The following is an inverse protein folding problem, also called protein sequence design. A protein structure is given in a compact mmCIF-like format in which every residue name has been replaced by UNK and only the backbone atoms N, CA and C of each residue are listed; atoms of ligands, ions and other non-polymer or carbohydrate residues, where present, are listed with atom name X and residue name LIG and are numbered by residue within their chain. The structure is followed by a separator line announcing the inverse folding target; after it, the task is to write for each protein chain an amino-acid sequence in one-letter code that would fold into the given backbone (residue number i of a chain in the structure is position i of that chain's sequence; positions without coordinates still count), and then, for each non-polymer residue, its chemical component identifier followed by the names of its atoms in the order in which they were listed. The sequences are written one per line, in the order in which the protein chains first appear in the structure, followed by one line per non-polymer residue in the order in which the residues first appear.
data_IF_782494721202
#
_entry.id   IF_782494721202
#
_cell.length_a   1.000
_cell.length_b   1.000
_cell.length_c   1.000
_cell.angle_alpha   90.00
_cell.angle_beta   90.00
_cell.angle_gamma   90.00
#
_symmetry.space_group_name_H-M   'P 1'
#
loop_
_entity.id
_entity.type
_entity.pdbx_description
1 polymer ?
#
# COMPACT_ATOMS: atom_id res chain seq x y z
N UNK A 1 1.32 -38.29 -4.98
CA UNK A 1 -0.03 -37.34 -5.70
C UNK A 1 0.28 -37.40 -6.94
N UNK A 2 -0.74 -37.41 -7.61
CA UNK A 2 -0.20 -38.05 -9.23
C UNK A 2 -0.51 -36.71 -10.12
N UNK A 3 0.89 -36.88 -10.75
CA UNK A 3 1.15 -35.36 -11.55
C UNK A 3 0.40 -35.01 -12.69
N UNK A 4 -0.25 -35.54 -12.91
CA UNK A 4 -1.75 -35.41 -13.68
C UNK A 4 -2.69 -34.65 -13.80
N UNK A 5 -2.65 -34.65 -12.19
CA UNK A 5 -4.08 -34.26 -11.35
C UNK A 5 -4.28 -32.83 -11.45
N UNK A 6 -2.01 -32.51 -11.26
CA UNK A 6 -2.08 -30.55 -11.10
C UNK A 6 -2.12 -30.15 -12.14
N UNK A 7 -1.80 -31.03 -13.05
CA UNK A 7 -2.50 -29.76 -14.81
C UNK A 7 -3.75 -29.82 -14.87
N UNK A 8 -4.97 -31.14 -14.44
CA UNK A 8 -6.08 -30.46 -14.83
C UNK A 8 -7.06 -29.64 -13.41
N UNK A 9 -6.12 -28.94 -12.64
CA UNK A 9 -6.57 -28.33 -11.60
C UNK A 9 -6.00 -26.68 -12.59
N UNK A 10 -4.90 -26.72 -12.64
CA UNK A 10 -4.41 -25.53 -13.43
C UNK A 10 -5.32 -25.02 -14.26
N UNK A 11 -5.86 -26.20 -15.35
CA UNK A 11 -6.79 -25.69 -17.02
C UNK A 11 -8.11 -25.07 -16.57
N UNK A 12 -8.80 -25.70 -15.39
CA UNK A 12 -9.88 -25.48 -14.57
C UNK A 12 -10.06 -22.97 -14.07
N UNK A 13 -8.72 -23.23 -14.02
CA UNK A 13 -8.86 -21.81 -13.04
C UNK A 13 -8.68 -20.81 -14.92
N UNK A 14 -7.65 -21.07 -15.61
CA UNK A 14 -7.93 -20.42 -16.99
C UNK A 14 -9.13 -20.27 -17.18
N UNK A 15 -9.78 -21.10 -17.68
CA UNK A 15 -11.13 -21.37 -18.20
C UNK A 15 -12.27 -20.42 -17.37
N UNK A 16 -12.01 -20.57 -15.93
CA UNK A 16 -13.32 -19.39 -15.18
C UNK A 16 -12.35 -18.05 -15.16
N UNK A 17 -11.34 -17.54 -15.40
CA UNK A 17 -11.49 -16.16 -15.69
C UNK A 17 -11.32 -15.50 -17.05
N UNK A 18 -12.03 -16.23 -18.29
CA UNK A 18 -11.70 -16.25 -19.39
C UNK A 18 -13.56 -15.74 -19.52
N UNK A 19 -14.32 -16.07 -18.48
CA UNK A 19 -15.83 -16.29 -18.37
C UNK A 19 -16.17 -15.15 -17.63
N UNK A 20 -15.06 -14.23 -17.26
CA UNK A 20 -15.15 -13.20 -16.24
C UNK A 20 -15.01 -11.80 -17.20
N UNK A 21 -14.80 -11.97 -18.42
CA UNK A 21 -14.62 -11.02 -19.79
C UNK A 21 -14.97 -10.58 -20.83
N UNK A 22 -16.27 -10.77 -20.78
CA UNK A 22 -17.47 -10.58 -22.34
C UNK A 22 -18.70 -9.65 -21.93
N UNK A 23 -18.71 -8.50 -22.07
CA UNK A 23 -19.91 -7.86 -22.28
C UNK A 23 -20.13 -6.30 -22.45
N UNK A 24 -20.03 -5.88 -23.92
CA UNK A 24 -20.11 -4.83 -24.61
C UNK A 24 -21.29 -3.56 -24.27
N UNK A 25 -21.02 -2.64 -23.74
CA UNK A 25 -21.66 -1.34 -24.59
C UNK A 25 -23.33 -1.02 -24.82
N UNK A 26 -23.59 0.09 -24.62
CA UNK A 26 -25.21 1.17 -25.22
C UNK A 26 -26.10 1.01 -24.30
N UNK A 27 -27.13 1.65 -23.85
CA UNK A 27 -27.16 2.97 -24.61
C UNK A 27 -27.79 3.78 -23.69
N UNK A 28 -27.77 5.62 -23.67
CA UNK A 28 -28.32 6.58 -23.34
C UNK A 28 -29.49 6.24 -21.62
N UNK A 29 -28.67 7.35 -20.38
CA UNK A 29 -29.42 8.86 -20.03
C UNK A 29 -28.56 9.93 -19.74
N UNK A 30 -28.55 10.73 -20.69
CA UNK A 30 -28.23 12.13 -20.34
C UNK A 30 -29.12 12.85 -19.02
N UNK A 31 -28.91 13.12 -18.01
CA UNK A 31 -29.43 14.12 -16.81
C UNK A 31 -28.31 15.20 -16.37
N UNK A 32 -28.25 15.92 -17.17
CA UNK A 32 -27.22 17.33 -16.37
C UNK A 32 -28.06 18.12 -15.28
N UNK A 33 -26.89 18.66 -14.48
CA UNK A 33 -27.49 19.65 -13.69
C UNK A 33 -26.93 18.67 -12.27
N UNK A 34 -26.78 19.55 -11.25
CA UNK A 34 -25.40 20.21 -10.94
C UNK A 34 -25.04 20.16 -8.92
N UNK A 35 -23.99 20.20 -9.18
CA UNK A 35 -22.96 20.75 -7.84
C UNK A 35 -23.46 20.30 -6.40
N UNK A 36 -22.93 19.06 -5.54
CA UNK A 36 -22.31 19.81 -4.75
C UNK A 36 -21.44 18.43 -3.94
N UNK A 37 -20.58 18.70 -3.43
CA UNK A 37 -19.56 17.68 -2.60
C UNK A 37 -18.49 17.01 -3.25
N UNK A 38 -17.43 18.13 -3.39
CA UNK A 38 -16.32 18.05 -3.66
C UNK A 38 -15.56 17.31 -2.07
N UNK A 39 -15.53 15.71 -2.27
CA UNK A 39 -14.79 14.96 -1.57
C UNK A 39 -13.56 14.61 -2.39
N UNK A 40 -12.39 15.77 -2.01
CA UNK A 40 -10.91 15.33 -1.83
C UNK A 40 -10.79 14.43 -3.04
N UNK A 41 -9.97 14.42 -4.15
CA UNK A 41 -9.31 13.99 -4.42
C UNK A 41 -8.15 14.05 -3.75
N UNK A 42 -7.25 13.18 -3.52
CA UNK A 42 -5.92 13.53 -2.54
C UNK A 42 -5.23 13.69 -3.89
N UNK A 43 -4.62 15.43 -3.73
CA UNK A 43 -3.68 15.60 -4.76
C UNK A 43 -2.36 15.66 -3.94
N UNK A 44 -1.30 15.18 -4.68
CA UNK A 44 0.06 15.37 -3.78
C UNK A 44 -0.15 16.87 -3.44
N UNK A 45 0.33 17.02 -1.99
CA UNK A 45 0.36 17.87 -0.96
C UNK A 45 1.28 19.66 -1.81
N UNK A 46 0.76 20.13 -1.95
CA UNK A 46 0.94 21.42 -2.76
C UNK A 46 1.90 22.21 -1.97
N UNK A 47 3.15 22.55 -2.94
CA UNK A 47 4.46 22.69 -2.60
C UNK A 47 4.02 23.99 -1.37
N UNK A 48 4.54 24.15 -0.45
CA UNK A 48 4.82 24.90 0.81
C UNK A 48 5.31 26.26 -0.07
N UNK A 49 4.39 27.58 -0.08
CA UNK A 49 5.15 28.76 -0.65
C UNK A 49 6.07 29.00 0.24
N UNK A 50 7.42 29.50 -0.22
CA UNK A 50 8.51 30.06 0.69
C UNK A 50 8.29 31.73 0.75
N UNK A 51 8.27 31.92 1.64
CA UNK A 51 8.24 33.15 2.26
C UNK A 51 9.19 33.70 2.10
N UNK A 52 10.35 34.87 1.58
CA UNK A 52 11.04 35.31 1.39
C UNK A 52 11.98 35.97 2.64
N UNK A 53 12.59 35.55 4.02
CA UNK A 53 13.81 36.61 4.06
C UNK A 53 14.59 35.18 5.32
N UNK A 54 15.03 34.57 5.49
CA UNK A 54 16.17 34.02 6.30
C UNK A 54 16.93 33.32 5.15
N UNK A 55 18.03 33.13 5.18
CA UNK A 55 19.27 31.99 3.77
C UNK A 55 18.22 31.00 3.62
N UNK A 56 18.35 30.98 2.52
CA UNK A 56 17.73 29.73 1.12
C UNK A 56 17.39 28.63 1.52
N UNK A 57 16.76 27.53 1.80
CA UNK A 57 16.63 26.16 2.42
C UNK A 57 18.44 25.27 2.18
N UNK A 58 19.28 25.58 2.79
CA UNK A 58 20.25 24.85 2.66
C UNK A 58 19.88 23.31 2.23
N UNK A 59 19.84 23.19 0.90
CA UNK A 59 19.85 22.07 0.20
C UNK A 59 20.24 20.84 0.63
N UNK A 60 22.02 21.13 0.41
CA UNK A 60 22.89 20.71 0.94
C UNK A 60 23.05 19.87 2.27
N UNK A 61 22.53 20.84 3.09
CA UNK A 61 22.08 20.48 4.32
C UNK A 61 21.14 19.34 4.94
N UNK A 62 20.04 19.58 4.34
CA UNK A 62 18.28 19.37 4.17
C UNK A 62 18.31 17.64 3.78
N UNK A 63 19.14 17.82 2.51
CA UNK A 63 19.46 16.39 2.04
C UNK A 63 20.18 15.61 2.74
N UNK A 64 21.52 15.90 3.13
CA UNK A 64 22.63 15.56 4.04
C UNK A 64 21.98 14.91 5.68
N UNK A 65 20.90 15.39 6.18
CA UNK A 65 19.84 15.35 6.84
C UNK A 65 18.79 14.25 6.85
N UNK A 66 18.35 14.33 5.85
CA UNK A 66 17.20 13.23 4.69
C UNK A 66 18.16 12.17 3.94
N UNK A 67 19.42 12.15 3.84
CA UNK A 67 20.19 11.55 2.81
C UNK A 67 20.44 10.04 2.81
N UNK A 68 19.08 9.41 3.28
CA UNK A 68 19.22 7.47 3.39
C UNK A 68 19.07 6.95 4.67
N UNK A 69 18.47 7.97 5.98
CA UNK A 69 18.62 6.96 7.15
C UNK A 69 16.99 7.36 7.86
N UNK A 70 15.73 6.70 7.42
CA UNK A 70 14.97 6.79 8.27
C UNK A 70 14.84 7.06 9.69
N UNK A 71 14.39 8.01 10.25
CA UNK A 71 14.61 8.06 11.69
C UNK A 71 14.17 6.95 12.54
N UNK A 72 14.64 6.76 13.99
CA UNK A 72 14.18 5.45 14.79
C UNK A 72 12.57 5.97 14.85
N UNK A 73 11.99 7.07 15.34
CA UNK A 73 10.59 7.51 15.58
C UNK A 73 9.98 6.94 14.37
N UNK A 74 10.18 7.38 12.68
CA UNK A 74 9.78 6.56 12.18
C UNK A 74 9.87 5.31 11.18
N UNK A 75 10.93 4.48 11.51
CA UNK A 75 11.20 3.17 11.61
C UNK A 75 10.29 2.63 13.11
N UNK A 76 10.03 3.17 13.85
CA UNK A 76 8.96 2.12 14.62
C UNK A 76 7.73 2.57 14.38
N UNK A 77 7.54 3.97 13.39
CA UNK A 77 6.34 4.04 13.09
C UNK A 77 5.37 3.18 11.68
N UNK A 78 6.38 3.01 10.91
CA UNK A 78 6.30 1.97 10.05
C UNK A 78 6.12 0.44 9.93
N UNK A 79 7.16 0.00 11.13
CA UNK A 79 6.73 -1.17 12.06
C UNK A 79 5.51 -1.34 12.76
N UNK A 80 5.06 -0.57 12.84
CA UNK A 80 3.36 -0.48 13.84
C UNK A 80 2.23 -0.26 12.43
N UNK A 81 2.68 0.52 11.30
CA UNK A 81 2.13 0.37 10.19
C UNK A 81 2.02 -0.76 9.84
N UNK A 82 2.64 -2.08 9.14
CA UNK A 82 3.68 -3.07 8.98
C UNK A 82 2.50 -4.26 9.89
N UNK A 83 2.23 -3.93 10.93
CA UNK A 83 1.49 -4.62 11.59
C UNK A 83 -0.09 -4.80 12.20
N UNK A 84 -0.13 -3.07 11.96
CA UNK A 84 -1.62 -2.55 11.75
C UNK A 84 -2.60 -3.48 10.41
N UNK A 85 -1.68 -3.04 9.38
CA UNK A 85 -2.12 -3.62 7.51
C UNK A 85 -1.83 -4.92 7.76
N UNK A 86 -1.08 -6.09 8.00
CA UNK A 86 -0.99 -7.14 8.08
C UNK A 86 -2.50 -8.01 9.23
N UNK A 87 -2.67 -7.18 9.98
CA UNK A 87 -4.10 -7.66 10.80
C UNK A 87 -5.46 -7.52 10.54
N UNK A 88 -5.19 -5.98 9.62
CA UNK A 88 -6.45 -5.44 8.95
C UNK A 88 -6.76 -6.44 7.87
N UNK A 89 -5.64 -7.25 6.84
CA UNK A 89 -5.63 -7.81 5.51
C UNK A 89 -6.09 -8.95 6.21
N UNK A 90 -5.72 -9.59 7.38
CA UNK A 90 -6.14 -11.08 7.40
C UNK A 90 -7.46 -11.18 8.06
N UNK A 91 -7.57 -10.12 8.86
CA UNK A 91 -9.51 -9.97 8.95
C UNK A 91 -10.31 -9.73 7.82
N UNK A 92 -9.81 -8.97 7.38
CA UNK A 92 -10.81 -8.99 5.63
C UNK A 92 -11.29 -10.08 4.44
N UNK A 93 -10.09 -10.94 5.13
CA UNK A 93 -10.26 -12.26 4.33
C UNK A 93 -10.53 -13.02 5.43
N UNK A 94 -11.24 -13.28 6.26
CA UNK A 94 -11.94 -13.99 7.25
C UNK A 94 -10.88 -14.78 8.31
N UNK A 95 -9.99 -14.16 8.63
CA UNK A 95 -8.69 -14.85 9.51
C UNK A 95 -9.67 -14.59 10.69
N UNK A 96 -9.31 -15.32 11.74
CA UNK A 96 -9.57 -15.18 13.59
C UNK A 96 -8.87 -13.84 13.87
N UNK A 97 -9.38 -13.53 14.97
CA UNK A 97 -8.48 -12.77 15.90
C UNK A 97 -6.76 -13.34 16.51
N UNK A 98 -6.33 -14.60 16.77
CA UNK A 98 -5.25 -14.97 17.06
C UNK A 98 -4.11 -14.81 15.96
N UNK A 99 -5.19 -15.83 14.52
CA UNK A 99 -4.51 -15.80 13.33
C UNK A 99 -3.79 -14.39 12.48
N UNK A 100 -4.58 -12.94 12.97
CA UNK A 100 -4.54 -11.85 12.24
C UNK A 100 -3.73 -10.95 13.75
N UNK A 101 -3.67 -11.83 14.75
CA UNK A 101 -2.58 -10.93 15.48
C UNK A 101 -1.09 -11.89 15.00
N UNK A 102 -1.06 -12.87 15.09
CA UNK A 102 -0.26 -13.71 14.29
C UNK A 102 0.56 -13.18 12.93
N UNK A 103 -0.17 -12.79 11.69
CA UNK A 103 0.36 -11.87 10.41
C UNK A 103 0.53 -10.56 10.71
N UNK A 104 -0.25 -9.86 11.95
CA UNK A 104 0.57 -8.42 12.66
C UNK A 104 2.06 -8.63 13.13
N UNK A 105 2.28 -9.56 13.89
CA UNK A 105 3.75 -9.66 14.73
C UNK A 105 4.15 -10.21 13.47
N UNK A 106 4.06 -11.39 12.38
CA UNK A 106 5.31 -11.40 11.40
C UNK A 106 5.70 -10.69 10.69
N UNK A 107 4.75 -9.70 10.07
CA UNK A 107 4.47 -8.61 9.36
C UNK A 107 5.78 -7.48 10.33
N UNK A 108 5.66 -7.09 11.69
CA UNK A 108 6.91 -6.42 12.29
C UNK A 108 7.95 -6.74 12.50
N UNK A 109 8.01 -8.24 12.28
CA UNK A 109 9.29 -9.20 12.58
C UNK A 109 9.87 -8.36 11.28
N UNK A 110 9.31 -9.12 9.98
CA UNK A 110 9.32 -8.93 8.98
C UNK A 110 10.22 -7.23 8.57
N UNK A 111 9.78 -6.22 8.89
CA UNK A 111 9.74 -5.03 8.58
C UNK A 111 10.82 -5.02 9.80
N UNK A 112 11.01 -5.19 10.73
CA UNK A 112 12.21 -5.00 11.77
C UNK A 112 13.77 -5.52 10.95
N UNK A 113 13.72 -7.03 10.33
CA UNK A 113 14.75 -7.35 9.88
C UNK A 113 15.19 -6.68 8.53
N UNK A 114 14.10 -5.98 7.75
CA UNK A 114 14.03 -5.08 6.80
C UNK A 114 15.00 -3.88 7.05
N UNK A 115 15.15 -2.90 8.22
CA UNK A 115 15.62 -2.19 8.53
C UNK A 115 16.88 -2.49 8.85
N UNK A 116 17.01 -3.44 10.07
CA UNK A 116 18.60 -3.52 9.99
C UNK A 116 19.67 -4.30 9.01
N UNK A 117 18.92 -4.94 8.05
CA UNK A 117 19.35 -5.81 6.48
C UNK A 117 19.79 -4.35 6.00
N UNK A 118 19.29 -3.11 5.70
CA UNK A 118 19.52 -1.76 5.02
C UNK A 118 20.80 -0.79 5.91
N UNK A 119 20.91 -1.30 7.37
CA UNK A 119 21.67 -0.84 8.07
C UNK A 119 22.91 -1.35 8.22
N UNK A 120 23.17 -2.62 7.77
CA UNK A 120 24.62 -3.28 7.37
C UNK A 120 25.12 -3.26 6.02
N UNK A 121 24.82 -2.51 5.07
CA UNK A 121 25.44 -2.12 4.02
C UNK A 121 25.77 -0.64 4.01
#
# INVERSE_FOLDING_TARGET
MNRNFLFVISAIVLVALAACGKGEEEDAAVSTGSDAGAAAVSQPAAPVENTPAEKGPNLMKALRENAGVMTPEEKAAAIERARDNAESAARAVGQNSDQAQAAGEAAAVAAQRSFEAQQSK
#
